data_IF_735476861704
#
_entry.id   IF_735476861704
#
_cell.length_a   1.000
_cell.length_b   1.000
_cell.length_c   1.000
_cell.angle_alpha   90.00
_cell.angle_beta   90.00
_cell.angle_gamma   90.00
#
_symmetry.space_group_name_H-M   'P 1'
#
loop_
_entity.id
_entity.type
_entity.pdbx_description
1 polymer ?
#
# COMPACT_ATOMS: atom_id res chain seq x y z
N UNK A 1 4.69 -3.59 -17.07
CA UNK A 1 4.50 -3.16 -15.66
C UNK A 1 4.50 -4.30 -14.41
N UNK A 2 4.43 -5.14 -14.60
CA UNK A 2 4.81 -6.52 -13.93
C UNK A 2 6.23 -6.21 -13.36
N UNK A 3 7.15 -5.80 -14.61
CA UNK A 3 8.42 -5.33 -14.15
C UNK A 3 9.01 -5.05 -13.18
N UNK A 4 8.46 -4.24 -12.27
CA UNK A 4 8.20 -3.47 -11.11
C UNK A 4 7.85 -3.84 -9.76
N UNK A 5 7.22 -5.10 -9.58
CA UNK A 5 6.40 -5.67 -9.16
C UNK A 5 7.54 -6.94 -8.10
N UNK A 6 8.58 -6.45 -7.54
CA UNK A 6 9.71 -7.26 -7.61
C UNK A 6 9.63 -8.50 -6.04
N UNK A 7 8.39 -8.07 -4.75
CA UNK A 7 8.10 -7.92 -4.03
C UNK A 7 7.31 -9.76 -4.52
N UNK A 8 5.82 -9.59 -5.17
CA UNK A 8 5.26 -10.21 -5.96
C UNK A 8 5.80 -11.41 -6.69
N UNK A 9 6.92 -10.75 -7.62
CA UNK A 9 7.76 -12.23 -7.90
C UNK A 9 8.45 -12.93 -7.27
N UNK A 10 9.86 -12.65 -6.38
CA UNK A 10 10.06 -13.16 -5.27
C UNK A 10 9.24 -13.99 -4.44
N UNK A 11 8.28 -13.69 -4.03
CA UNK A 11 7.30 -14.42 -2.99
C UNK A 11 6.68 -15.66 -4.34
N UNK A 12 6.52 -15.01 -5.47
CA UNK A 12 6.05 -16.47 -6.20
C UNK A 12 7.42 -17.41 -6.18
N UNK A 13 8.54 -16.90 -6.35
CA UNK A 13 9.91 -17.59 -6.88
C UNK A 13 9.94 -18.69 -5.35
N UNK A 14 9.92 -18.42 -4.43
CA UNK A 14 9.76 -18.71 -3.05
C UNK A 14 9.15 -19.62 -2.49
N UNK A 15 7.94 -19.58 -2.96
CA UNK A 15 6.45 -20.40 -2.83
C UNK A 15 6.82 -21.42 -3.47
N UNK A 16 7.28 -21.80 -4.85
CA UNK A 16 7.14 -22.35 -6.22
C UNK A 16 8.02 -23.58 -5.82
N UNK A 17 9.59 -22.77 -5.24
CA UNK A 17 10.48 -23.55 -5.31
C UNK A 17 11.23 -23.60 -3.99
N UNK A 18 10.38 -23.96 -2.91
CA UNK A 18 11.01 -23.52 -1.18
C UNK A 18 12.16 -24.45 -0.86
N UNK A 19 12.52 -25.26 -1.23
CA UNK A 19 13.67 -26.41 -1.23
C UNK A 19 14.85 -25.71 -1.64
N UNK A 20 14.70 -24.89 -3.58
CA UNK A 20 15.66 -25.10 -3.87
C UNK A 20 16.13 -23.18 -3.99
N UNK A 21 15.19 -22.47 -3.64
CA UNK A 21 15.26 -20.86 -2.96
C UNK A 21 15.52 -20.86 -1.71
N UNK A 22 16.75 -20.93 -0.82
CA UNK A 22 16.81 -20.56 0.69
C UNK A 22 16.48 -19.14 0.87
N UNK A 23 16.95 -17.97 -0.15
CA UNK A 23 16.83 -16.82 -0.14
C UNK A 23 16.45 -15.72 -1.18
N UNK A 24 16.18 -15.15 -1.16
CA UNK A 24 16.38 -13.41 -2.30
C UNK A 24 17.00 -12.48 -2.27
N UNK A 25 17.69 -11.89 -3.43
CA UNK A 25 18.41 -11.01 -3.01
C UNK A 25 17.76 -9.79 -3.74
N UNK A 26 17.56 -8.75 -3.54
CA UNK A 26 17.04 -7.87 -4.32
C UNK A 26 18.61 -6.43 -4.62
N UNK A 27 19.08 -6.28 -5.77
CA UNK A 27 20.48 -5.50 -6.08
C UNK A 27 19.40 -4.51 -7.06
N UNK A 28 20.22 -2.96 -7.40
CA UNK A 28 19.85 -2.90 -8.41
C UNK A 28 21.03 -1.62 -8.45
N UNK A 29 21.23 -1.54 -9.27
CA UNK A 29 22.18 -0.07 -10.02
C UNK A 29 21.73 1.40 -8.96
N UNK A 30 22.57 1.78 -8.08
CA UNK A 30 21.58 2.81 -7.24
C UNK A 30 21.89 3.97 -8.46
N UNK A 31 21.69 4.33 -9.22
CA UNK A 31 21.86 5.92 -9.88
C UNK A 31 20.56 6.32 -9.48
N UNK A 32 20.94 7.55 -8.73
CA UNK A 32 19.65 8.41 -7.94
C UNK A 32 19.08 9.33 -9.46
N UNK A 33 17.87 9.01 -9.55
CA UNK A 33 17.24 9.71 -10.37
C UNK A 33 16.55 10.98 -10.14
N UNK A 34 16.18 12.03 -11.42
CA UNK A 34 15.91 12.86 -11.15
C UNK A 34 14.21 13.04 -11.20
N UNK A 35 13.85 14.53 -10.61
CA UNK A 35 12.39 15.00 -11.21
C UNK A 35 11.49 14.28 -10.50
N UNK A 36 10.30 13.42 -10.87
CA UNK A 36 9.01 12.62 -10.55
C UNK A 36 9.63 11.11 -10.44
N UNK A 37 10.74 10.76 -11.44
CA UNK A 37 11.14 9.26 -11.23
C UNK A 37 12.04 9.20 -9.83
N UNK A 38 12.58 10.27 -9.28
CA UNK A 38 13.08 10.40 -7.86
C UNK A 38 11.93 9.82 -6.85
N UNK A 39 10.71 9.89 -7.17
CA UNK A 39 9.68 9.97 -6.22
C UNK A 39 9.44 7.98 -6.12
N UNK A 40 9.60 7.68 -7.42
CA UNK A 40 9.36 6.24 -7.97
C UNK A 40 10.45 5.99 -7.00
N UNK A 41 11.47 6.21 -7.15
CA UNK A 41 12.86 5.36 -6.40
C UNK A 41 12.73 5.40 -5.13
N UNK A 42 12.21 6.60 -4.34
CA UNK A 42 12.14 6.29 -2.90
C UNK A 42 11.18 5.69 -2.67
N UNK A 43 10.21 5.32 -3.00
CA UNK A 43 8.84 4.85 -3.04
C UNK A 43 9.27 3.17 -2.96
N UNK A 44 10.40 3.12 -3.71
CA UNK A 44 10.89 1.46 -4.39
C UNK A 44 11.83 1.49 -2.95
N UNK A 45 12.82 2.06 -2.36
CA UNK A 45 13.67 2.33 -1.40
C UNK A 45 12.94 1.69 -0.44
N UNK A 46 11.18 1.76 -0.26
CA UNK A 46 10.68 2.23 0.92
C UNK A 46 10.32 0.58 1.13
N UNK A 47 10.21 0.23 -0.22
CA UNK A 47 9.26 -1.40 -0.50
C UNK A 47 10.18 -2.16 -0.48
N UNK A 48 11.45 -1.56 -0.64
CA UNK A 48 12.65 -3.02 -0.35
C UNK A 48 13.10 -3.11 1.26
N UNK A 49 12.72 -2.22 1.59
CA UNK A 49 12.68 -1.90 3.27
C UNK A 49 12.20 -2.79 3.89
N UNK A 50 10.76 -2.29 3.67
CA UNK A 50 9.73 -3.41 4.23
C UNK A 50 9.36 -4.69 3.83
N UNK A 51 10.34 -4.96 2.86
CA UNK A 51 10.06 -6.25 2.09
C UNK A 51 10.95 -7.22 3.02
N UNK A 52 12.17 -6.43 3.35
CA UNK A 52 13.63 -6.87 3.73
C UNK A 52 13.21 -7.42 5.59
N UNK A 53 12.49 -6.27 6.28
CA UNK A 53 12.15 -6.74 7.34
C UNK A 53 11.04 -7.63 7.65
N UNK A 54 10.24 -7.42 6.59
CA UNK A 54 8.94 -8.89 6.86
C UNK A 54 9.17 -10.39 6.57
N UNK A 55 10.61 -10.17 5.73
CA UNK A 55 11.10 -11.56 5.19
C UNK A 55 12.29 -12.17 5.53
N UNK A 56 12.50 -12.62 6.75
CA UNK A 56 14.00 -13.19 7.24
C UNK A 56 14.81 -14.07 5.88
N UNK A 57 13.88 -14.11 4.82
CA UNK A 57 14.80 -15.23 3.73
C UNK A 57 15.23 -13.82 2.45
N UNK A 58 14.40 -12.58 2.86
CA UNK A 58 15.01 -11.21 1.62
C UNK A 58 16.11 -10.95 2.56
N UNK A 59 16.84 -10.58 1.50
CA UNK A 59 18.29 -9.29 1.77
C UNK A 59 18.43 -8.53 0.63
N UNK A 60 19.04 -7.47 0.89
CA UNK A 60 19.43 -6.63 0.17
C UNK A 60 21.07 -6.17 0.79
N UNK A 61 22.14 -5.85 -0.40
CA UNK A 61 23.19 -5.87 -0.09
C UNK A 61 23.72 -4.13 -1.10
N UNK A 62 22.77 -3.47 -1.29
CA UNK A 62 23.00 -2.03 -1.53
C UNK A 62 23.66 -1.09 -0.71
N UNK A 63 24.46 -0.90 -0.62
CA UNK A 63 25.17 0.17 -0.09
C UNK A 63 24.06 1.36 0.02
N UNK A 64 23.77 1.78 -0.75
CA UNK A 64 22.50 3.13 -0.74
C UNK A 64 21.46 3.08 0.18
N UNK A 65 21.53 1.49 0.83
CA UNK A 65 19.72 1.45 1.81
C UNK A 65 20.31 1.70 3.32
N UNK A 66 21.69 1.40 3.45
CA UNK A 66 22.11 2.33 4.81
C UNK A 66 20.93 3.35 5.31
N UNK A 67 20.42 2.84 6.44
CA UNK A 67 19.37 4.35 6.72
C UNK A 67 18.33 4.98 6.15
N UNK A 68 18.08 4.31 5.38
CA UNK A 68 16.54 4.64 4.68
C UNK A 68 15.42 5.00 5.87
N UNK A 69 14.85 6.47 5.99
CA UNK A 69 14.24 6.31 7.34
C UNK A 69 12.87 7.54 6.49
N UNK A 70 11.95 6.98 6.88
CA UNK A 70 10.90 8.23 6.76
C UNK A 70 10.26 9.15 7.85
N UNK A 71 10.78 8.52 9.17
CA UNK A 71 10.17 8.84 10.42
C UNK A 71 9.85 10.06 10.45
N UNK A 72 10.14 11.37 9.86
CA UNK A 72 9.86 12.88 10.16
C UNK A 72 8.65 12.96 8.74
N UNK A 73 8.43 11.80 8.43
CA UNK A 73 7.42 12.62 7.12
C UNK A 73 5.68 12.23 7.17
N UNK A 74 4.84 12.91 6.89
CA UNK A 74 3.58 12.74 6.88
C UNK A 74 2.83 12.31 5.57
N UNK A 75 1.94 11.21 6.07
CA UNK A 75 1.22 10.78 4.89
C UNK A 75 0.22 11.87 4.89
N UNK A 76 -0.55 11.90 3.23
CA UNK A 76 -1.57 12.85 2.86
C UNK A 76 -3.19 12.51 3.37
N UNK A 77 -4.38 13.45 3.02
CA UNK A 77 -4.98 12.61 3.52
C UNK A 77 -6.50 13.16 2.45
N UNK A 78 -7.69 12.63 2.34
CA UNK A 78 -8.43 13.40 1.74
C UNK A 78 -8.73 14.97 1.31
N UNK A 79 -8.58 15.30 0.54
CA UNK A 79 -9.12 17.17 0.00
C UNK A 79 -10.34 17.23 -1.07
N UNK A 80 -10.72 16.09 -1.41
CA UNK A 80 -12.20 16.64 -1.86
C UNK A 80 -12.83 14.85 -2.26
N UNK A 81 -13.94 14.63 -2.33
CA UNK A 81 -14.94 13.45 -2.48
C UNK A 81 -14.08 13.03 -3.70
N UNK A 82 -14.24 12.10 -3.75
CA UNK A 82 -14.47 10.78 -4.90
C UNK A 82 -14.88 11.34 -6.27
N UNK A 83 -14.43 11.56 -7.57
CA UNK A 83 -14.87 11.80 -8.76
C UNK A 83 -16.69 11.19 -8.64
N UNK A 84 -17.47 12.05 -9.49
CA UNK A 84 -18.77 11.24 -9.51
C UNK A 84 -19.13 10.05 -10.39
N UNK A 85 -18.08 10.40 -11.75
CA UNK A 85 -18.53 9.14 -12.82
C UNK A 85 -17.07 8.16 -12.23
N UNK A 86 -17.59 6.92 -12.36
CA UNK A 86 -16.29 5.94 -12.62
C UNK A 86 -15.60 6.05 -13.86
N UNK A 87 -14.32 6.24 -13.96
CA UNK A 87 -13.37 6.69 -14.90
C UNK A 87 -12.96 5.27 -15.79
N UNK A 88 -13.09 3.78 -14.97
CA UNK A 88 -12.97 2.57 -15.95
C UNK A 88 -14.02 1.62 -14.80
N UNK A 89 -13.51 0.38 -15.43
CA UNK A 89 -14.62 -0.77 -14.88
C UNK A 89 -13.94 -0.89 -13.41
N UNK A 90 -12.65 -0.90 -13.50
CA UNK A 90 -12.43 -1.13 -11.66
C UNK A 90 -12.72 -0.32 -10.56
N UNK A 91 -12.86 1.05 -10.94
CA UNK A 91 -13.66 2.79 -10.57
C UNK A 91 -15.04 1.73 -9.78
N UNK A 92 -15.74 1.25 -10.78
CA UNK A 92 -16.95 0.71 -11.15
C UNK A 92 -17.37 -0.39 -10.21
N UNK A 93 -16.09 -1.16 -10.39
CA UNK A 93 -16.48 -2.45 -9.11
C UNK A 93 -16.00 -1.78 -7.48
N UNK A 94 -15.19 -1.42 -7.84
CA UNK A 94 -14.73 -0.38 -6.21
C UNK A 94 -15.89 -0.06 -5.55
N UNK A 95 -17.04 0.95 -6.64
CA UNK A 95 -18.19 1.81 -6.07
C UNK A 95 -19.27 0.57 -5.83
N UNK A 96 -19.19 -0.56 -6.55
CA UNK A 96 -20.18 -1.67 -6.47
C UNK A 96 -19.94 -2.09 -5.27
N UNK A 97 -19.09 -2.47 -4.58
CA UNK A 97 -17.99 -3.15 -3.66
C UNK A 97 -18.56 -2.50 -2.27
N UNK A 98 -18.01 -1.33 -2.39
CA UNK A 98 -18.56 -0.26 -1.13
C UNK A 98 -19.92 -0.17 -0.86
N UNK A 99 -21.16 -0.23 -1.71
CA UNK A 99 -22.47 0.14 -1.64
C UNK A 99 -22.68 -1.75 -1.36
N UNK A 100 -22.38 -2.47 -1.71
CA UNK A 100 -22.91 -3.97 -1.43
C UNK A 100 -22.72 -4.10 -0.16
N UNK A 101 -21.37 -3.75 0.72
CA UNK A 101 -20.83 -3.90 1.92
C UNK A 101 -21.09 -3.07 3.14
N UNK A 102 -21.55 -1.92 2.70
CA UNK A 102 -21.33 -0.71 3.60
C UNK A 102 -22.08 -0.82 4.76
N UNK A 103 -22.98 -1.98 5.24
CA UNK A 103 -23.81 -2.65 6.22
C UNK A 103 -22.61 -3.47 6.73
N UNK A 104 -21.61 -4.08 6.81
CA UNK A 104 -20.88 -4.88 6.84
C UNK A 104 -19.70 -4.36 8.00
N UNK A 105 -19.11 -3.16 7.93
CA UNK A 105 -18.03 -2.20 8.34
C UNK A 105 -18.66 -1.18 8.96
N UNK A 106 -18.15 -0.67 10.04
CA UNK A 106 -18.04 0.79 10.86
C UNK A 106 -17.74 1.90 9.82
N UNK A 107 -17.25 1.52 8.50
CA UNK A 107 -17.23 2.65 7.75
C UNK A 107 -15.88 2.01 6.91
N UNK A 108 -16.65 1.94 5.60
CA UNK A 108 -16.11 1.57 4.17
C UNK A 108 -16.24 2.40 3.05
N UNK A 109 -15.23 2.88 2.63
CA UNK A 109 -14.90 3.61 1.08
C UNK A 109 -13.84 3.57 0.44
N UNK A 110 -13.90 3.75 -0.82
CA UNK A 110 -12.91 3.58 -1.60
C UNK A 110 -11.33 5.50 -1.99
N UNK A 111 -10.55 4.98 -2.06
CA UNK A 111 -9.10 5.98 -3.04
C UNK A 111 -8.89 6.39 -1.88
N UNK A 112 -8.44 6.15 -0.42
CA UNK A 112 -7.57 6.40 0.34
C UNK A 112 -6.46 6.99 -0.20
N UNK A 113 -5.91 8.49 -0.22
CA UNK A 113 -4.91 8.83 -0.15
C UNK A 113 -3.38 7.95 0.36
N UNK A 114 -2.16 7.91 -0.54
CA UNK A 114 -1.35 6.96 0.65
C UNK A 114 -0.01 7.90 0.47
N UNK A 115 0.18 9.26 -0.41
CA UNK A 115 0.92 10.21 -0.68
C UNK A 115 1.79 10.53 0.77
N UNK A 116 3.16 10.49 0.55
CA UNK A 116 4.36 10.69 1.53
C UNK A 116 4.83 12.32 1.09
N UNK A 117 4.85 12.74 1.92
CA UNK A 117 5.57 14.34 2.33
C UNK A 117 6.74 14.06 3.12
N UNK A 118 7.81 14.55 3.23
CA UNK A 118 8.78 15.27 4.00
C UNK A 118 8.14 16.09 5.12
N UNK A 119 7.41 16.14 6.22
CA UNK A 119 7.26 17.25 7.26
C UNK A 119 5.95 17.45 7.21
N UNK A 120 5.48 17.67 5.57
CA UNK A 120 4.45 18.60 5.84
C UNK A 120 3.63 18.25 3.80
N UNK A 121 2.63 18.43 3.91
CA UNK A 121 1.86 18.26 2.98
C UNK A 121 2.08 19.16 1.76
N UNK A 122 2.59 19.34 0.54
CA UNK A 122 3.25 20.21 -0.41
C UNK A 122 3.60 19.53 -1.53
N UNK A 123 3.76 19.89 -2.64
CA UNK A 123 4.03 20.00 -3.91
C UNK A 123 5.39 19.61 -4.07
N UNK A 124 6.32 20.88 -3.37
CA UNK A 124 7.87 20.78 -3.12
C UNK A 124 8.52 19.39 -2.24
N UNK A 125 7.77 18.72 -1.40
CA UNK A 125 7.89 18.30 -0.51
C UNK A 125 7.49 16.49 -0.33
N UNK A 126 7.26 16.41 -1.19
CA UNK A 126 6.64 14.99 -1.89
C UNK A 126 8.20 14.18 -1.53
N UNK A 127 7.95 13.10 -1.41
CA UNK A 127 8.66 11.92 -0.94
C UNK A 127 8.33 10.74 -1.75
N UNK A 128 7.07 10.07 -1.92
CA UNK A 128 6.84 9.42 -2.59
C UNK A 128 5.59 10.29 -4.02
N UNK A 129 4.94 9.00 -4.84
CA UNK A 129 4.05 9.61 -6.19
C UNK A 129 2.86 9.85 -5.80
N UNK A 130 2.49 10.98 -5.98
CA UNK A 130 1.31 11.53 -5.58
C UNK A 130 0.03 11.40 -6.66
N UNK A 131 -1.43 11.55 -6.08
CA UNK A 131 -2.61 11.91 -7.17
C UNK A 131 -3.25 10.50 -7.51
N UNK A 132 -2.26 9.65 -8.33
CA UNK A 132 -2.91 8.14 -8.54
C UNK A 132 -2.50 7.02 -7.58
N UNK A 133 -1.86 7.55 -6.49
CA UNK A 133 -1.43 6.47 -4.72
C UNK A 133 -2.59 6.85 -4.21
N UNK A 134 -3.62 6.04 -4.29
CA UNK A 134 -4.58 5.04 -3.15
C UNK A 134 -5.13 4.02 -3.24
N UNK A 135 -5.22 3.53 -2.31
CA UNK A 135 -5.25 2.59 -1.96
C UNK A 135 -7.21 2.47 -2.50
N UNK A 136 -7.26 1.37 -3.62
CA UNK A 136 -9.09 1.14 -3.83
C UNK A 136 -9.95 1.21 -2.87
N UNK A 137 -9.94 0.49 -1.58
CA UNK A 137 -10.77 0.35 -1.39
C UNK A 137 -10.46 0.00 0.55
N UNK A 138 -10.62 0.94 1.52
CA UNK A 138 -10.38 0.67 2.63
C UNK A 138 -11.82 0.68 3.71
N UNK A 139 -11.33 -0.34 4.98
CA UNK A 139 -12.78 -0.16 5.86
C UNK A 139 -12.16 -0.58 7.35
N UNK A 140 -13.19 0.05 8.18
CA UNK A 140 -13.00 -0.29 9.54
C UNK A 140 -13.88 -1.22 9.93
N UNK A 141 -13.34 -2.22 10.99
CA UNK A 141 -14.17 -3.18 11.87
C UNK A 141 -13.79 -3.16 12.89
N UNK A 142 -15.06 -3.24 13.80
CA UNK A 142 -13.63 -2.63 15.25
C UNK A 142 -12.55 -2.27 15.06
N UNK A 143 -11.58 -3.28 15.91
CA UNK A 143 -10.12 -2.46 15.56
C UNK A 143 -9.39 -2.98 14.51
N UNK A 144 -9.97 -3.32 13.84
CA UNK A 144 -8.97 -3.74 12.03
C UNK A 144 -9.38 -2.71 11.13
N UNK A 145 -8.37 -2.45 10.86
CA UNK A 145 -8.19 -2.08 9.16
C UNK A 145 -8.03 -2.83 8.24
N UNK A 146 -9.04 -3.41 7.37
CA UNK A 146 -9.27 -3.97 5.98
C UNK A 146 -8.72 -2.80 5.03
N UNK A 147 -7.84 -3.61 3.80
CA UNK A 147 -7.26 -2.68 2.99
C UNK A 147 -7.63 -3.66 1.91
N UNK A 148 -8.14 -3.46 0.65
CA UNK A 148 -8.08 -4.07 -0.59
C UNK A 148 -7.40 -3.62 -1.56
N UNK A 149 -7.22 -4.63 -2.44
CA UNK A 149 -6.28 -4.07 -3.66
C UNK A 149 -7.43 -5.11 -4.73
N UNK A 150 -8.25 -4.62 -5.95
CA UNK A 150 -9.23 -4.89 -6.87
C UNK A 150 -8.22 -4.90 -7.98
N UNK A 151 -8.81 -5.91 -8.69
CA UNK A 151 -7.82 -6.50 -10.09
C UNK A 151 -9.43 -7.08 -10.83
N UNK A 152 -9.73 -6.40 -12.09
CA UNK A 152 -10.74 -7.32 -12.92
C UNK A 152 -10.02 -8.45 -13.71
N UNK A 153 -11.17 -9.15 -13.71
CA UNK A 153 -10.87 -10.53 -14.53
C UNK A 153 -9.70 -10.70 -15.57
N UNK A 154 -9.82 -9.42 -16.34
CA UNK A 154 -8.48 -9.07 -17.16
C UNK A 154 -6.94 -8.53 -16.91
N UNK A 155 -6.91 -8.50 -15.50
CA UNK A 155 -5.98 -7.70 -14.85
C UNK A 155 -5.15 -8.54 -13.99
N UNK A 156 -4.66 -10.28 -14.35
CA UNK A 156 -4.37 -10.98 -13.89
C UNK A 156 -2.64 -10.80 -13.34
N UNK A 157 -2.48 -9.39 -13.14
CA UNK A 157 -0.81 -9.12 -12.58
C UNK A 157 -0.47 -9.72 -11.44
N UNK A 158 1.01 -9.68 -11.27
CA UNK A 158 1.49 -10.29 -10.29
C UNK A 158 1.89 -8.80 -9.20
N UNK A 159 1.87 -7.67 -10.16
CA UNK A 159 1.78 -6.61 -9.57
C UNK A 159 0.82 -6.53 -8.05
N UNK A 160 -0.24 -7.14 -8.27
CA UNK A 160 -1.33 -6.98 -6.76
C UNK A 160 -0.56 -7.43 -5.73
N UNK A 161 0.28 -8.49 -5.10
CA UNK A 161 0.78 -8.86 -4.27
C UNK A 161 1.76 -7.37 -3.67
N UNK A 162 2.60 -6.61 -4.57
CA UNK A 162 3.49 -5.40 -4.50
C UNK A 162 2.76 -4.48 -4.20
N UNK A 163 1.45 -3.79 -4.99
CA UNK A 163 0.62 -2.91 -4.44
C UNK A 163 -0.01 -3.03 -2.99
N UNK A 164 -0.10 -3.95 -2.92
CA UNK A 164 -1.51 -4.30 -1.28
C UNK A 164 -0.26 -4.82 -0.05
N UNK A 165 0.91 -4.83 -0.29
CA UNK A 165 1.66 -5.29 0.46
C UNK A 165 2.34 -3.80 0.98
N UNK A 166 2.86 -2.69 -0.44
CA UNK A 166 2.47 -1.08 -0.06
C UNK A 166 1.82 -0.71 0.51
N UNK A 167 0.43 -1.16 0.72
CA UNK A 167 -0.13 -0.13 1.17
C UNK A 167 -0.54 -0.62 2.50
N UNK A 168 -0.52 -2.08 2.74
CA UNK A 168 -0.73 -2.74 4.20
C UNK A 168 1.23 -1.89 5.08
N UNK A 169 2.05 -2.26 4.24
CA UNK A 169 3.58 -1.34 5.21
C UNK A 169 3.16 0.15 5.55
N UNK A 170 2.78 0.95 4.59
CA UNK A 170 2.62 1.83 4.53
C UNK A 170 1.73 2.60 6.00
N UNK A 171 0.34 1.61 5.86
CA UNK A 171 -0.80 1.94 6.65
C UNK A 171 -0.17 1.38 8.31
N UNK A 172 0.38 0.48 8.42
CA UNK A 172 1.03 -0.13 9.72
C UNK A 172 2.11 1.20 10.14
N UNK A 173 3.12 1.40 9.31
CA UNK A 173 3.78 2.98 9.86
C UNK A 173 3.17 4.00 9.99
N UNK A 174 1.89 4.07 10.05
CA UNK A 174 0.87 5.02 10.16
C UNK A 174 0.76 4.56 11.63
N UNK A 175 -0.07 3.39 11.74
CA UNK A 175 -0.81 3.29 12.55
C UNK A 175 -0.09 3.07 14.17
N UNK A 176 0.91 2.73 13.19
CA UNK A 176 2.04 2.88 14.87
C UNK A 176 3.19 4.65 15.05
N UNK A 177 2.44 5.05 14.66
CA UNK A 177 3.15 6.55 14.96
C UNK A 177 4.36 6.67 14.06
N UNK A 178 5.23 5.98 13.66
CA UNK A 178 6.11 5.53 12.93
C UNK A 178 6.29 6.84 11.65
N UNK A 179 4.88 7.33 11.02
CA UNK A 179 4.90 8.60 10.22
C UNK A 179 3.61 8.93 10.91
N UNK A 180 2.64 10.42 10.20
CA UNK A 180 1.94 10.66 11.00
C UNK A 180 0.76 11.46 10.18
N UNK A 181 -0.32 11.63 10.68
CA UNK A 181 -1.15 12.70 9.53
C UNK A 181 -0.78 14.01 10.10
N UNK A 182 -0.80 14.55 9.27
CA UNK A 182 -0.68 16.22 9.48
C UNK A 182 -1.76 16.69 10.41
N UNK A 183 -1.27 18.19 11.19
CA UNK A 183 -2.50 18.56 12.35
C UNK A 183 -3.58 19.20 11.11
N UNK A 184 -4.22 19.51 10.19
CA UNK A 184 -4.97 19.85 9.38
C UNK A 184 -5.86 18.61 8.95
N UNK A 185 -5.19 17.29 9.21
CA UNK A 185 -6.07 15.87 8.72
C UNK A 185 -7.03 16.34 9.72
N UNK A 186 -6.97 16.61 11.19
CA UNK A 186 -7.91 16.39 12.19
C UNK A 186 -9.57 16.84 12.13
N UNK A 187 -9.83 18.22 10.81
CA UNK A 187 -10.53 18.39 10.37
C UNK A 187 -11.99 17.77 9.18
N UNK A 188 -11.21 16.98 8.44
CA UNK A 188 -11.78 16.31 7.53
C UNK A 188 -12.63 14.93 7.51
N UNK A 189 -13.42 15.35 6.94
CA UNK A 189 -14.79 14.17 7.50
C UNK A 189 -15.37 13.78 6.00
N UNK A 190 -14.41 14.26 5.11
CA UNK A 190 -14.68 13.39 3.28
C UNK A 190 -14.59 12.02 3.58
N UNK A 191 -15.26 11.15 3.20
CA UNK A 191 -15.14 9.75 2.76
C UNK A 191 -14.91 8.91 3.83
N UNK A 192 -15.26 9.02 5.19
CA UNK A 192 -15.98 8.61 6.45
C UNK A 192 -14.09 8.83 7.13
N UNK A 193 -13.11 10.00 6.56
CA UNK A 193 -12.04 9.71 7.16
C UNK A 193 -11.67 10.57 8.44
N UNK A 194 -12.60 10.66 8.87
CA UNK A 194 -12.74 11.63 10.57
C UNK A 194 -13.05 10.38 11.32
N UNK A 195 -13.64 9.34 11.12
CA UNK A 195 -13.76 8.05 11.70
C UNK A 195 -12.39 7.33 11.82
N UNK A 196 -11.35 7.48 10.26
CA UNK A 196 -10.09 6.55 10.65
C UNK A 196 -9.10 7.04 11.46
N UNK A 197 -9.73 8.94 10.88
CA UNK A 197 -8.66 9.97 12.08
C UNK A 197 -8.89 9.56 13.77
N UNK A 198 -9.91 9.25 13.76
CA UNK A 198 -10.46 9.10 15.45
C UNK A 198 -9.78 8.10 15.63
N UNK A 199 -10.08 6.74 14.93
CA UNK A 199 -9.03 5.41 15.40
C UNK A 199 -7.46 5.58 15.54
N UNK A 200 -6.92 6.01 14.61
CA UNK A 200 -5.34 6.49 14.23
C UNK A 200 -5.24 7.16 15.50
N UNK A 201 -5.62 8.68 16.27
CA UNK A 201 -5.22 9.30 16.94
C UNK A 201 -5.60 8.63 18.09
N UNK A 202 -6.31 7.56 18.68
CA UNK A 202 -6.94 7.05 19.89
C UNK A 202 -6.22 5.28 19.81
N UNK A 203 -5.06 5.44 18.78
CA UNK A 203 -4.47 3.68 18.74
C UNK A 203 -5.42 2.91 18.84
N UNK A 204 -6.76 2.84 18.11
CA UNK A 204 -7.54 1.70 18.53
C UNK A 204 -7.41 0.88 17.31
N UNK A 205 -6.41 0.83 15.76
CA UNK A 205 -6.40 0.05 15.21
C UNK A 205 -5.04 -1.19 15.82
N UNK A 206 -5.26 -2.07 15.93
CA UNK A 206 -4.35 -2.79 16.34
C UNK A 206 -3.74 -4.01 15.85
N UNK A 207 -4.95 -4.31 14.22
CA UNK A 207 -4.69 -4.69 12.94
C UNK A 207 -4.66 -4.14 12.01
N UNK A 208 -4.17 -4.83 10.91
CA UNK A 208 -4.05 -4.70 9.17
C UNK A 208 -4.43 -6.04 8.91
N UNK A 209 -5.52 -5.85 8.25
CA UNK A 209 -5.52 -7.18 6.79
C UNK A 209 -5.71 -6.64 5.48
N UNK A 210 -4.76 -7.37 4.62
CA UNK A 210 -5.15 -6.86 3.45
C UNK A 210 -5.69 -7.69 2.56
N UNK A 211 -6.43 -7.80 1.57
CA UNK A 211 -7.60 -8.60 1.09
C UNK A 211 -6.97 -8.66 -0.23
N UNK A 212 -6.77 -9.77 -1.06
CA UNK A 212 -6.88 -9.62 -2.52
C UNK A 212 -8.24 -9.79 -3.11
N UNK A 213 -8.68 -8.90 -3.92
CA UNK A 213 -10.36 -8.60 -4.54
C UNK A 213 -10.52 -8.82 -6.18
N UNK A 214 -10.36 -10.13 -6.47
CA UNK A 214 -10.04 -10.45 -8.20
C UNK A 214 -10.88 -12.21 -8.52
N UNK A 215 -11.31 -11.76 -9.40
CA UNK A 215 -12.14 -13.11 -9.69
C UNK A 215 -11.64 -14.15 -9.94
N UNK A 216 -10.06 -13.81 -10.57
CA UNK A 216 -8.88 -15.12 -11.09
C UNK A 216 -7.44 -13.99 -10.76
N UNK A 217 -6.38 -14.62 -10.23
CA UNK A 217 -5.26 -14.07 -10.37
C UNK A 217 -4.47 -14.69 -11.27
N UNK A 218 -2.95 -14.00 -11.21
CA UNK A 218 -2.12 -14.33 -12.15
C UNK A 218 -2.07 -16.49 -11.75
N UNK A 219 -1.21 -16.95 -12.38
CA UNK A 219 -1.30 -18.42 -12.20
C UNK A 219 -0.45 -19.12 -11.16
N UNK A 220 0.36 -18.07 -11.27
CA UNK A 220 1.53 -18.12 -10.12
C UNK A 220 1.58 -17.73 -8.72
N UNK A 221 0.60 -17.28 -8.59
CA UNK A 221 -0.37 -16.78 -7.29
C UNK A 221 -1.17 -17.95 -6.58
N UNK A 222 -0.31 -18.88 -5.90
CA UNK A 222 -1.33 -20.26 -5.43
C UNK A 222 -1.37 -20.09 -4.29
N UNK A 223 -2.38 -20.77 -3.84
CA UNK A 223 -2.20 -20.84 -1.95
C UNK A 223 -1.10 -21.02 -1.36
N UNK A 224 -0.44 -21.56 -1.82
CA UNK A 224 0.99 -21.56 -1.28
C UNK A 224 2.11 -20.33 -0.93
N UNK A 225 1.53 -18.84 -2.20
CA UNK A 225 1.93 -18.00 -1.93
C UNK A 225 1.02 -17.05 -1.11
N UNK A 226 -0.36 -17.30 -1.06
CA UNK A 226 -0.87 -16.96 -0.27
C UNK A 226 -0.36 -17.01 1.12
N UNK A 227 -0.33 -18.25 1.79
CA UNK A 227 0.03 -18.70 2.98
C UNK A 227 1.85 -18.19 3.07
N UNK A 228 2.51 -17.73 2.37
CA UNK A 228 3.90 -17.27 2.56
C UNK A 228 3.22 -15.41 3.07
N UNK A 229 2.57 -15.11 2.34
CA UNK A 229 1.93 -13.60 2.80
C UNK A 229 1.19 -13.11 4.02
#
# INVERSE_FOLDING_TARGET
EDDSAFEGWAICLKAWMPELIKRVQISWNALVPEGEQKLHYNRFKYRVWKFVQNYEWAITNSDSFDNYDISNCVMNFPKKEAQEKAENIESTMERGYVSAHCSEYDVINHQLPVGVFDKKVNALNRVFPVGNSQIDIWAMKDDVLHIFELKDKSNKKVGIISELMFYVNIMDDLMTHYINYPEDAKKIKLRGFDKLYDAYINKKINKIKGHFLAEELHPLISDNVVELI
#
